data_IF_739678891082
#
_entry.id   IF_739678891082
#
_cell.length_a   1.000
_cell.length_b   1.000
_cell.length_c   1.000
_cell.angle_alpha   90.00
_cell.angle_beta   90.00
_cell.angle_gamma   90.00
#
_symmetry.space_group_name_H-M   'P 1'
#
loop_
_entity.id
_entity.type
_entity.pdbx_description
1 polymer ?
#
# COMPACT_ATOMS: atom_id res chain seq x y z
N UNK A 1 8.85 -10.28 8.35
CA UNK A 1 10.32 -8.93 8.53
C UNK A 1 10.01 -8.41 9.99
N UNK A 2 11.11 -7.88 10.41
CA UNK A 2 10.64 -7.23 11.99
C UNK A 2 10.18 -5.58 11.83
N UNK A 3 9.44 -5.01 11.82
CA UNK A 3 9.20 -3.45 11.31
C UNK A 3 9.90 -2.63 12.26
N UNK A 4 10.83 -1.95 11.90
CA UNK A 4 11.90 -1.14 11.92
C UNK A 4 10.82 -0.24 13.17
N UNK A 5 10.90 0.62 14.39
CA UNK A 5 10.56 1.46 14.86
C UNK A 5 9.87 2.19 14.26
N UNK A 6 10.43 2.67 13.69
CA UNK A 6 10.12 4.11 12.29
C UNK A 6 8.57 3.45 11.74
N UNK A 7 8.53 2.57 10.84
CA UNK A 7 7.58 1.83 10.23
C UNK A 7 6.48 1.63 11.23
N UNK A 8 6.88 0.94 12.63
CA UNK A 8 5.62 0.92 13.39
C UNK A 8 5.30 2.33 13.73
N UNK A 9 5.53 3.27 14.04
CA UNK A 9 5.05 4.82 14.21
C UNK A 9 4.33 4.95 12.88
N UNK A 10 4.57 4.89 11.61
CA UNK A 10 3.66 5.38 10.97
C UNK A 10 2.78 4.43 10.46
N UNK A 11 2.99 3.32 10.64
CA UNK A 11 1.65 2.35 9.92
C UNK A 11 0.66 3.06 11.38
N UNK A 12 0.84 2.67 12.65
CA UNK A 12 -0.07 3.22 13.56
C UNK A 12 -0.65 4.72 13.89
N UNK A 13 0.10 5.47 12.78
CA UNK A 13 -0.56 6.78 12.29
C UNK A 13 -1.33 6.49 11.40
N UNK A 14 -1.17 6.28 10.26
CA UNK A 14 -2.26 5.40 9.32
C UNK A 14 -3.49 4.73 10.12
N UNK A 15 -3.35 4.29 10.80
CA UNK A 15 -4.26 3.09 11.57
C UNK A 15 -5.39 4.34 12.25
N UNK A 16 -4.73 5.56 12.85
CA UNK A 16 -5.26 6.44 14.37
C UNK A 16 -6.02 7.26 12.92
N UNK A 17 -5.49 7.38 11.79
CA UNK A 17 -5.98 8.23 10.28
C UNK A 17 -7.47 7.88 9.72
N UNK A 18 -7.26 6.28 9.55
CA UNK A 18 -8.27 5.18 9.33
C UNK A 18 -9.50 5.34 10.55
N UNK A 19 -9.23 5.26 11.79
CA UNK A 19 -10.31 5.10 12.92
C UNK A 19 -10.61 6.16 13.10
N UNK A 20 -10.27 7.50 12.97
CA UNK A 20 -10.70 8.54 12.62
C UNK A 20 -12.02 9.08 11.96
N UNK A 21 -11.68 8.56 10.21
CA UNK A 21 -12.16 8.71 9.13
C UNK A 21 -13.72 7.90 9.08
N UNK A 22 -13.17 6.67 9.99
CA UNK A 22 -14.69 5.69 10.03
C UNK A 22 -15.57 6.31 11.15
N UNK A 23 -15.27 6.52 12.49
CA UNK A 23 -15.95 7.45 13.43
C UNK A 23 -16.43 8.41 13.29
N UNK A 24 -15.96 9.39 12.62
CA UNK A 24 -16.32 10.70 11.82
C UNK A 24 -17.43 10.82 11.13
N UNK A 25 -17.73 9.26 10.68
CA UNK A 25 -18.91 9.93 10.08
C UNK A 25 -18.75 11.04 8.30
N UNK A 26 -17.59 11.44 8.33
CA UNK A 26 -17.09 12.28 7.92
C UNK A 26 -16.48 11.94 6.52
N UNK A 27 -15.72 11.22 5.84
CA UNK A 27 -15.53 10.78 5.16
C UNK A 27 -16.02 9.90 4.55
N UNK A 28 -16.17 10.25 3.01
CA UNK A 28 -17.17 9.52 2.23
C UNK A 28 -16.08 7.89 1.15
N UNK A 29 -16.59 6.62 1.72
CA UNK A 29 -16.31 5.95 1.42
C UNK A 29 -14.99 5.64 0.32
N UNK A 30 -15.27 7.05 -1.15
CA UNK A 30 -13.67 6.66 -1.37
C UNK A 30 -12.09 7.10 -1.02
N UNK A 31 -12.42 7.89 -0.09
CA UNK A 31 -11.21 8.06 0.95
C UNK A 31 -10.89 7.24 2.20
N UNK A 32 -12.12 6.69 2.91
CA UNK A 32 -11.99 5.09 3.53
C UNK A 32 -10.89 4.48 2.52
N UNK A 33 -11.06 3.93 1.33
CA UNK A 33 -10.87 3.34 0.33
C UNK A 33 -9.48 3.85 -0.20
N UNK A 34 -9.48 4.85 -0.42
CA UNK A 34 -7.66 5.40 -0.78
C UNK A 34 -6.69 5.11 0.37
N UNK A 35 -7.12 5.68 1.98
CA UNK A 35 -5.99 5.67 2.81
C UNK A 35 -6.32 3.59 2.59
N UNK A 36 -6.71 3.13 3.04
CA UNK A 36 -6.65 1.32 3.15
C UNK A 36 -5.81 1.10 2.35
N UNK A 37 -6.18 1.29 0.68
CA UNK A 37 -5.56 0.60 -0.62
C UNK A 37 -3.63 1.65 -0.17
N UNK A 38 -3.41 2.99 0.23
CA UNK A 38 -2.41 3.54 0.38
C UNK A 38 -1.57 2.31 1.74
N UNK A 39 -2.35 1.94 2.64
CA UNK A 39 -2.07 1.10 3.67
C UNK A 39 -1.63 -0.06 3.29
N UNK A 40 -2.40 -0.72 2.37
CA UNK A 40 -1.98 -2.01 2.11
C UNK A 40 -0.93 -2.07 1.26
N UNK A 41 -0.58 -1.22 0.38
CA UNK A 41 0.57 -0.74 -0.46
C UNK A 41 2.07 -0.71 0.43
N UNK A 42 2.19 -0.03 1.22
CA UNK A 42 2.73 0.28 2.76
C UNK A 42 3.43 -1.15 3.62
N UNK A 43 2.22 -2.04 3.52
CA UNK A 43 2.50 -3.09 4.39
C UNK A 43 2.80 -3.92 3.30
N UNK A 44 2.68 -4.19 1.99
CA UNK A 44 3.12 -5.15 1.58
C UNK A 44 4.80 -4.93 0.35
N UNK A 45 4.88 -3.42 0.62
CA UNK A 45 6.63 -3.23 0.39
C UNK A 45 7.48 -3.01 1.87
N UNK A 46 6.54 -3.17 2.82
CA UNK A 46 7.65 -3.56 4.23
C UNK A 46 7.59 -5.05 4.71
N UNK A 47 6.22 -6.09 4.26
CA UNK A 47 6.43 -7.30 4.25
C UNK A 47 7.66 -7.91 3.30
N UNK A 48 7.99 -7.22 2.59
CA UNK A 48 9.17 -7.67 1.21
C UNK A 48 7.76 -8.15 0.64
N UNK A 49 7.55 -7.75 -1.07
CA UNK A 49 7.24 -8.41 -1.84
C UNK A 49 7.92 -10.00 -1.79
N UNK A 50 6.99 -10.44 -1.18
CA UNK A 50 7.54 -12.06 -1.69
C UNK A 50 6.67 -12.44 -2.90
N UNK A 51 6.73 -11.60 -3.95
CA UNK A 51 6.68 -11.81 -5.00
C UNK A 51 7.99 -12.31 -5.91
N UNK A 52 8.99 -13.25 -5.50
CA UNK A 52 9.22 -13.82 -5.81
C UNK A 52 8.61 -15.03 -7.27
N UNK A 53 7.79 -14.29 -7.94
CA UNK A 53 6.67 -14.64 -9.38
C UNK A 53 6.95 -13.25 -10.34
N UNK A 54 8.18 -13.71 -11.09
CA UNK A 54 8.96 -13.28 -12.84
C UNK A 54 7.72 -12.72 -13.49
N UNK A 55 7.09 -11.17 -13.39
CA UNK A 55 6.78 -11.01 -15.02
C UNK A 55 7.63 -10.14 -15.52
N UNK A 56 8.31 -10.62 -16.26
CA UNK A 56 9.45 -10.56 -17.46
C UNK A 56 8.47 -9.35 -17.49
N UNK A 57 8.83 -8.08 -18.02
CA UNK A 57 8.22 -6.94 -18.94
C UNK A 57 9.09 -7.44 -20.02
N UNK A 58 8.87 -8.39 -21.06
CA UNK A 58 9.58 -8.05 -22.22
C UNK A 58 9.21 -6.99 -22.96
N UNK A 59 10.07 -6.21 -23.50
CA UNK A 59 9.54 -4.63 -24.36
C UNK A 59 8.86 -5.19 -25.60
N UNK A 60 7.72 -4.75 -26.25
CA UNK A 60 6.89 -5.35 -27.06
C UNK A 60 7.82 -5.53 -28.28
N UNK A 61 7.44 -6.48 -29.46
CA UNK A 61 8.52 -6.90 -30.62
C UNK A 61 8.85 -5.49 -31.39
N UNK A 62 9.93 -5.09 -31.56
CA UNK A 62 10.54 -4.52 -32.85
C UNK A 62 10.24 -4.84 -34.36
N UNK A 63 9.15 -4.31 -34.53
CA UNK A 63 8.57 -4.44 -35.76
C UNK A 63 9.47 -3.69 -36.76
N UNK A 64 10.71 -4.22 -37.13
CA UNK A 64 11.82 -3.91 -38.08
C UNK A 64 11.39 -4.51 -39.55
N UNK A 65 10.87 -3.50 -40.40
CA UNK A 65 10.90 -3.67 -41.94
C UNK A 65 10.31 -4.55 -42.45
#
# INVERSE_FOLDING_TARGET
MNLTPQERRELLDLLEQLSQAIDGNALWPGQIRDILRELHARVVAWLGDTDENGTENPPPPHHDQ
#
